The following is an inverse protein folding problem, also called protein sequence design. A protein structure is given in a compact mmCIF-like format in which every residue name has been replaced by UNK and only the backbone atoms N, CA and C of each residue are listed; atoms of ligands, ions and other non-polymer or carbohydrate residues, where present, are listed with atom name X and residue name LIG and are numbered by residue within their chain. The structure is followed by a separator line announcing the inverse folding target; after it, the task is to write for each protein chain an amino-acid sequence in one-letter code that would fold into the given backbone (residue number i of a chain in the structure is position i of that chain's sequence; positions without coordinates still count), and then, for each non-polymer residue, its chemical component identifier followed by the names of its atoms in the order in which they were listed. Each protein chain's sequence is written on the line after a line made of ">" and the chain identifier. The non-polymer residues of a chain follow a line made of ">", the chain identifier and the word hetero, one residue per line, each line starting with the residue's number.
data_IF_114965914497
#
_entry.id   IF_114965914497
#
_cell.length_a   1.000
_cell.length_b   1.000
_cell.length_c   1.000
_cell.angle_alpha   90.00
_cell.angle_beta   90.00
_cell.angle_gamma   90.00
#
_symmetry.space_group_name_H-M   'P 1'
#
loop_
_entity.id
_entity.type
_entity.pdbx_description
1 polymer ?
#
# COMPACT_ATOMS: atom_id res chain seq x y z
N UNK A 1 6.12 6.78 19.08
CA UNK A 1 5.24 7.30 18.50
C UNK A 1 4.59 5.99 18.79
N UNK A 2 3.13 5.86 19.95
CA UNK A 2 2.51 5.08 19.98
C UNK A 2 1.12 4.69 18.75
N UNK A 3 1.19 4.27 18.23
CA UNK A 3 0.24 4.30 16.95
C UNK A 3 -0.94 3.19 17.46
N UNK A 4 -2.46 3.17 16.87
CA UNK A 4 -3.02 2.72 17.54
C UNK A 4 -3.26 1.81 16.92
N UNK A 5 -4.27 0.05 17.34
CA UNK A 5 -3.60 -1.17 16.44
C UNK A 5 -4.61 -1.20 14.96
N UNK A 6 -5.45 -0.11 14.99
CA UNK A 6 -5.96 0.33 13.29
C UNK A 6 -4.92 1.31 12.54
N UNK A 7 -4.60 2.00 13.43
CA UNK A 7 -3.42 2.86 12.58
C UNK A 7 -2.00 2.18 12.01
N UNK A 8 -2.29 0.79 12.88
CA UNK A 8 -0.67 -0.38 12.39
C UNK A 8 -1.45 -0.88 11.56
N UNK A 9 -2.68 -1.34 11.35
CA UNK A 9 -3.09 -2.35 10.46
C UNK A 9 -3.27 -1.51 9.02
N UNK A 10 -3.59 -0.37 9.13
CA UNK A 10 -3.77 0.76 7.79
C UNK A 10 -2.30 0.59 7.74
N UNK A 11 -1.44 1.37 8.19
CA UNK A 11 0.49 0.81 7.85
C UNK A 11 0.33 -0.56 6.82
N UNK A 12 0.39 -1.59 7.15
CA UNK A 12 0.30 -2.76 6.79
C UNK A 12 -0.40 -2.70 5.21
N UNK A 13 -1.65 -2.33 5.21
CA UNK A 13 -2.58 -2.28 4.50
C UNK A 13 -1.97 -1.66 3.01
N UNK A 14 -1.09 -0.11 3.70
CA UNK A 14 -0.85 0.93 2.86
C UNK A 14 0.58 0.00 2.05
N UNK A 15 1.48 -0.82 2.57
CA UNK A 15 2.67 -1.28 2.58
C UNK A 15 2.56 -1.92 1.42
N UNK A 16 1.23 -2.88 1.53
CA UNK A 16 0.70 -3.75 0.91
C UNK A 16 0.36 -3.45 -0.70
N UNK A 17 -0.17 -2.45 -0.75
CA UNK A 17 -0.87 -1.83 -1.80
C UNK A 17 -0.59 -1.36 -2.54
N UNK A 18 0.89 -0.57 -1.55
CA UNK A 18 1.74 0.44 -2.37
C UNK A 18 2.85 -0.37 -3.11
N UNK A 19 3.27 -1.39 -2.86
CA UNK A 19 4.42 -2.49 -2.78
C UNK A 19 4.19 -3.18 -3.79
N UNK A 20 2.87 -3.65 -3.56
CA UNK A 20 1.69 -5.09 -4.31
C UNK A 20 1.72 -4.57 -6.00
N UNK A 21 1.78 -5.27 -6.63
CA UNK A 21 1.37 -5.17 -8.17
C UNK A 21 -0.26 -4.76 -7.96
N UNK A 22 -1.10 -3.88 -8.63
CA UNK A 22 -2.22 -3.88 -8.59
C UNK A 22 -2.73 -5.64 -9.34
N UNK A 23 -3.08 -6.46 -8.84
CA UNK A 23 -3.75 -7.63 -9.71
C UNK A 23 -2.97 -8.96 -9.40
N UNK A 24 -3.03 -9.27 -8.01
CA UNK A 24 -2.20 -10.61 -7.21
C UNK A 24 -1.38 -11.07 -7.51
N UNK A 25 -0.22 -10.42 -6.68
CA UNK A 25 1.24 -11.10 -6.76
C UNK A 25 1.19 -10.93 -5.10
N UNK A 26 1.79 -12.11 -4.53
CA UNK A 26 2.56 -12.33 -2.99
C UNK A 26 3.85 -12.23 -2.77
N UNK A 27 3.69 -11.23 -1.73
CA UNK A 27 4.74 -10.13 -1.25
C UNK A 27 5.60 -11.37 -0.08
N UNK A 28 6.83 -11.34 0.08
CA UNK A 28 7.52 -12.30 0.88
C UNK A 28 7.64 -11.73 2.67
N UNK A 29 7.28 -12.04 3.53
CA UNK A 29 7.28 -11.31 4.68
C UNK A 29 8.79 -11.17 4.94
N UNK A 30 9.47 -11.44 4.43
CA UNK A 30 10.67 -11.03 4.43
C UNK A 30 11.15 -9.26 4.40
N UNK A 31 10.41 -9.11 2.79
CA UNK A 31 10.45 -7.81 2.31
C UNK A 31 9.70 -6.76 2.71
N UNK A 32 8.28 -7.41 3.35
CA UNK A 32 7.65 -6.79 4.16
C UNK A 32 8.30 -6.36 5.19
N UNK A 33 9.16 -6.60 6.04
CA UNK A 33 9.87 -6.60 7.14
C UNK A 33 10.86 -5.60 7.05
N UNK A 34 11.51 -6.00 5.98
CA UNK A 34 12.99 -4.59 5.30
C UNK A 34 11.91 -3.57 5.33
N UNK A 35 10.85 -3.21 4.55
CA UNK A 35 10.76 -2.04 4.21
C UNK A 35 9.34 -1.79 5.41
N UNK A 36 8.86 -2.42 6.58
CA UNK A 36 8.34 -2.37 7.97
C UNK A 36 9.56 -1.74 8.77
N UNK A 37 11.23 -2.07 8.75
CA UNK A 37 12.26 -1.90 9.56
C UNK A 37 12.69 -0.17 9.19
N UNK A 38 12.01 0.27 8.08
CA UNK A 38 12.50 1.40 8.08
C UNK A 38 10.93 2.57 8.63
N UNK A 39 10.25 1.90 9.27
CA UNK A 39 9.30 3.02 9.55
C UNK A 39 9.54 3.00 11.34
N UNK A 40 9.11 3.79 11.99
CA UNK A 40 8.95 4.04 13.40
C UNK A 40 8.53 2.98 13.64
N UNK A 41 7.89 1.98 13.98
CA UNK A 41 6.88 0.82 14.61
C UNK A 41 8.02 -0.10 14.88
N UNK A 42 7.08 -0.91 15.78
CA UNK A 42 8.10 -2.20 16.55
C UNK A 42 8.02 -3.38 15.22
N UNK A 43 8.87 -4.31 15.45
CA UNK A 43 8.42 -5.87 14.59
C UNK A 43 7.20 -6.77 14.94
N UNK A 44 7.10 -6.21 16.44
CA UNK A 44 5.79 -6.80 17.21
C UNK A 44 4.67 -6.39 16.84
N UNK A 45 4.41 -5.17 16.54
CA UNK A 45 3.19 -4.14 15.72
C UNK A 45 2.76 -5.26 14.55
N UNK A 46 3.69 -4.89 13.76
CA UNK A 46 3.86 -6.20 12.63
C UNK A 46 3.10 -7.20 12.36
N UNK A 47 3.52 -8.17 13.03
CA UNK A 47 3.29 -9.75 13.49
C UNK A 47 1.66 -9.62 14.07
N UNK A 48 1.55 -8.93 14.88
CA UNK A 48 -0.24 -8.32 15.24
C UNK A 48 -0.86 -7.62 14.05
N UNK A 49 -0.59 -6.98 13.53
CA UNK A 49 -1.24 -6.75 12.25
C UNK A 49 -1.57 -7.31 10.99
N UNK A 50 -0.46 -8.40 10.84
CA UNK A 50 -0.42 -9.61 10.28
C UNK A 50 -1.79 -10.01 10.71
N UNK A 51 -1.80 -10.78 11.92
CA UNK A 51 -2.48 -11.69 12.69
C UNK A 51 -4.29 -11.10 12.41
N UNK A 52 -4.20 -10.02 12.89
CA UNK A 52 -5.69 -8.95 12.86
C UNK A 52 -6.10 -9.14 11.55
N UNK A 53 -5.66 -8.78 10.54
CA UNK A 53 -5.96 -8.36 8.80
C UNK A 53 -6.06 -9.85 8.61
N UNK A 54 -5.53 -10.54 8.68
CA UNK A 54 -5.83 -12.42 8.38
C UNK A 54 -6.95 -12.71 8.95
N UNK A 55 -7.12 -12.18 10.36
CA UNK A 55 -8.59 -12.66 11.00
C UNK A 55 -10.07 -12.50 10.53
N UNK A 56 -9.59 -10.83 9.92
CA UNK A 56 -10.60 -10.20 9.14
C UNK A 56 -11.26 -10.47 7.63
N UNK A 57 -9.76 -11.34 7.20
CA UNK A 57 -10.26 -11.57 5.68
C UNK A 57 -9.93 -10.64 4.86
N UNK A 58 -8.86 -9.71 5.44
CA UNK A 58 -8.14 -8.12 4.11
C UNK A 58 -6.78 -8.96 4.03
N UNK A 59 -5.99 -10.11 4.74
CA UNK A 59 -4.67 -10.65 3.80
C UNK A 59 -4.88 -11.87 3.73
N UNK A 60 -4.35 -12.13 3.00
CA UNK A 60 -3.77 -14.41 2.97
C UNK A 60 -2.93 -14.41 2.88
N UNK A 61 -2.11 -15.48 3.74
CA UNK A 61 -1.15 -16.08 4.05
C UNK A 61 -1.05 -17.05 3.27
N UNK A 62 0.08 -17.22 2.42
CA UNK A 62 0.28 -18.48 1.95
C UNK A 62 2.35 -19.42 1.90
N UNK A 63 2.43 -20.27 2.38
CA UNK A 63 3.38 -20.64 2.01
C UNK A 63 3.72 -21.34 0.78
N UNK A 64 5.36 -20.61 0.32
CA UNK A 64 5.43 -20.85 -0.86
C UNK A 64 7.29 -21.53 -1.28
N UNK A 65 8.03 -22.22 -1.69
CA UNK A 65 8.93 -22.52 -1.25
C UNK A 65 9.72 -22.37 0.38
N UNK A 66 9.17 -22.99 1.26
CA UNK A 66 9.60 -22.31 2.40
C UNK A 66 9.66 -20.32 2.88
N UNK A 67 9.16 -19.63 2.03
CA UNK A 67 9.48 -18.87 2.11
C UNK A 67 7.43 -18.01 2.45
N UNK A 68 6.83 -17.45 3.28
CA UNK A 68 6.17 -16.81 3.72
C UNK A 68 5.47 -15.52 2.90
N UNK A 69 4.36 -15.65 2.22
CA UNK A 69 4.24 -14.60 1.39
C UNK A 69 2.43 -13.59 2.03
N UNK A 70 2.74 -12.81 1.78
CA UNK A 70 0.93 -11.96 1.91
C UNK A 70 0.68 -11.42 0.74
N UNK A 71 -0.72 -11.42 0.29
CA UNK A 71 -1.91 -10.66 -0.57
C UNK A 71 -2.71 -10.01 0.24
N UNK A 72 -2.98 -9.21 -0.27
CA UNK A 72 -4.36 -8.52 -0.39
C UNK A 72 -5.32 -8.75 -0.36
N UNK A 73 -6.59 -9.52 -0.66
CA UNK A 73 -7.36 -9.86 -0.59
C UNK A 73 -8.65 -8.58 -1.27
N UNK A 74 -9.29 -8.97 -2.01
CA UNK A 74 -10.62 -8.10 -2.38
C UNK A 74 -10.89 -7.00 -1.34
N UNK A 75 -11.24 -7.70 0.16
CA UNK A 75 -11.76 -6.95 1.09
C UNK A 75 -10.61 -5.96 1.44
N UNK A 76 -8.95 -6.57 1.26
CA UNK A 76 -7.93 -5.86 1.94
C UNK A 76 -7.82 -5.01 0.87
N UNK A 77 -7.73 -4.80 -0.06
CA UNK A 77 -7.54 -3.56 -1.21
C UNK A 77 -9.03 -2.57 -0.99
N UNK A 78 -9.74 -2.91 -1.10
CA UNK A 78 -11.12 -1.88 -0.64
C UNK A 78 -10.65 -0.83 0.85
N UNK A 79 -10.39 -1.55 1.90
CA UNK A 79 -10.13 -1.48 3.08
C UNK A 79 -8.81 -0.24 2.85
N UNK A 80 -7.72 -0.63 2.20
CA UNK A 80 -6.92 0.33 1.94
C UNK A 80 -6.94 1.17 1.24
N UNK A 81 -7.79 1.07 0.28
CA UNK A 81 -8.65 2.69 -0.87
C UNK A 81 -8.92 3.60 0.32
N UNK A 82 -9.61 2.82 1.50
CA UNK A 82 -10.65 3.30 2.09
C UNK A 82 -9.90 4.13 3.29
N UNK A 83 -8.72 3.84 3.59
CA UNK A 83 -7.88 4.09 5.14
C UNK A 83 -7.77 5.77 4.80
N UNK A 84 -8.21 6.34 5.91
CA UNK A 84 -7.60 7.73 6.14
C UNK A 84 -7.25 7.85 7.57
N UNK A 85 -5.83 8.99 7.40
CA UNK A 85 -5.19 9.37 8.64
C UNK A 85 -5.93 10.51 8.95
N UNK A 86 -5.26 10.63 10.49
CA UNK A 86 -5.77 12.06 10.98
C UNK A 86 -5.31 12.85 10.52
N UNK A 87 -6.08 13.71 10.82
CA UNK A 87 -6.48 15.13 9.98
C UNK A 87 -6.83 15.20 8.01
N UNK A 88 -7.56 14.20 7.49
CA UNK A 88 -8.40 13.71 6.87
C UNK A 88 -7.66 13.39 5.73
N UNK A 89 -6.01 13.49 5.67
CA UNK A 89 -4.80 13.17 5.11
C UNK A 89 -5.34 11.24 4.18
N UNK A 90 -4.82 11.30 3.17
CA UNK A 90 -4.69 9.45 2.69
C UNK A 90 -3.66 9.21 3.62
N UNK A 91 -3.98 7.57 3.91
CA UNK A 91 -3.04 6.73 4.96
C UNK A 91 -1.52 6.75 4.13
N UNK A 92 -1.81 6.75 2.69
CA UNK A 92 -0.39 6.63 2.14
C UNK A 92 0.56 7.99 2.40
N UNK A 93 -0.08 9.17 2.23
CA UNK A 93 0.65 10.38 2.35
C UNK A 93 1.02 10.13 4.14
N UNK A 94 0.57 9.96 4.79
CA UNK A 94 0.78 10.23 6.89
C UNK A 94 1.81 9.00 6.95
N UNK A 95 1.79 7.47 6.15
CA UNK A 95 2.50 6.91 5.79
C UNK A 95 4.31 7.47 5.42
N UNK A 96 4.76 7.60 4.16
CA UNK A 96 5.34 9.10 3.99
C UNK A 96 5.81 9.60 4.66
N UNK A 97 5.10 10.75 4.60
CA UNK A 97 5.16 12.31 5.74
C UNK A 97 6.11 12.17 7.25
N UNK A 98 5.28 11.07 8.21
CA UNK A 98 5.31 10.83 9.49
C UNK A 98 5.98 9.04 10.04
N UNK A 99 5.43 8.32 9.18
CA UNK A 99 6.38 7.04 9.32
C UNK A 99 7.72 6.61 8.58
N UNK A 100 7.65 7.05 7.34
CA UNK A 100 8.61 6.80 6.55
C UNK A 100 9.20 8.31 5.76
N UNK A 101 9.73 9.05 6.92
CA UNK A 101 10.29 10.45 6.17
C UNK A 101 11.61 10.85 5.87
N UNK A 102 12.42 9.55 5.24
CA UNK A 102 13.67 9.49 4.66
C UNK A 102 12.55 8.85 3.17
N UNK A 103 11.79 8.13 3.19
CA UNK A 103 11.32 7.67 2.11
C UNK A 103 11.05 8.36 0.87
N UNK A 104 11.70 8.73 -0.22
CA UNK A 104 10.68 9.53 -1.27
C UNK A 104 9.81 8.93 -1.67
N UNK A 105 8.49 9.01 -1.74
CA UNK A 105 7.54 8.50 -2.43
C UNK A 105 7.82 8.45 -4.43
N UNK A 106 8.39 7.46 -4.25
CA UNK A 106 8.62 7.30 -5.97
C UNK A 106 7.00 7.68 -6.43
N UNK A 107 6.79 8.50 -7.05
CA UNK A 107 5.92 9.11 -7.53
C UNK A 107 5.55 8.38 -8.58
N UNK A 108 4.23 7.28 -8.37
CA UNK A 108 3.94 6.55 -9.78
C UNK A 108 3.73 7.48 -10.62
N UNK A 109 4.65 7.57 -11.98
CA UNK A 109 3.60 8.22 -12.92
C UNK A 109 1.96 8.31 -13.45
N UNK A 110 1.49 9.27 -13.20
CA UNK A 110 0.37 8.65 -13.34
C UNK A 110 -0.15 8.44 -15.13
N UNK A 111 -0.62 7.16 -14.61
CA UNK A 111 -0.84 6.58 -15.95
C UNK A 111 -1.53 7.75 -17.13
N UNK A 112 -1.10 7.99 -18.32
CA UNK A 112 -1.49 8.24 -19.15
C UNK A 112 -2.16 7.55 -19.59
N UNK A 113 -4.01 7.72 -19.61
CA UNK A 113 -4.54 7.49 -19.60
C UNK A 113 -6.54 8.41 -19.45
N UNK A 114 -6.14 8.79 -20.27
CA UNK A 114 -7.90 9.43 -20.88
C UNK A 114 -8.41 11.04 -20.75
N UNK A 115 -7.83 11.17 -21.47
CA UNK A 115 -8.79 12.17 -22.84
C UNK A 115 -7.76 12.93 -23.90
N UNK A 116 -7.47 12.19 -24.95
CA UNK A 116 -7.57 12.95 -26.42
C UNK A 116 -8.89 13.52 -26.51
N UNK A 117 -9.67 14.71 -25.92
CA UNK A 117 -10.51 15.66 -26.75
C UNK A 117 -9.66 16.95 -27.01
N UNK A 118 -8.35 17.42 -28.13
CA UNK A 118 -8.90 18.66 -28.71
C UNK A 118 -9.18 18.04 -30.33
N UNK A 119 -10.53 18.58 -30.78
CA UNK A 119 -11.22 18.55 -31.88
C UNK A 119 -10.16 19.98 -32.68
N UNK A 120 -10.71 19.97 -34.34
CA UNK A 120 -9.63 20.93 -35.73
C UNK A 120 -9.04 21.43 -34.51
N UNK A 121 -7.77 21.31 -36.11
CA UNK A 121 -8.55 21.61 -37.53
C UNK A 121 -7.76 20.38 -38.67
N UNK A 122 -8.52 20.02 -39.55
CA UNK A 122 -8.50 19.60 -40.94
C UNK A 122 -7.04 20.94 -41.60
N UNK A 123 -6.30 20.07 -41.85
CA UNK A 123 -6.10 20.51 -43.63
C UNK A 123 -5.13 21.86 -44.16
N UNK A 124 -3.87 21.40 -44.61
CA UNK A 124 -3.38 21.91 -45.82
C UNK A 124 -2.55 23.15 -45.65
N UNK A 125 -0.87 23.22 -45.65
CA UNK A 125 -0.27 23.32 -46.58
C UNK A 125 -0.64 24.34 -47.86
N UNK A 126 0.54 24.98 -47.47
CA UNK A 126 1.14 25.66 -48.81
C UNK A 126 0.52 27.43 -48.41
#
# INVERSE_FOLDING_TARGET
>A
MKLTPEETQNTLLQLLFERGPVGARNISLNLVAEVWAETTLRRGDLLDAIVRLSAIGHLSIADHDGDTRLSLTVPGVIAARAARAPGDLAWGEHLHKTLLPGQRQRQVPASEGGRGRRGYETGRAR
#
